data_IF_642001271944
#
_entry.id   IF_642001271944
#
_cell.length_a   1.000
_cell.length_b   1.000
_cell.length_c   1.000
_cell.angle_alpha   90.00
_cell.angle_beta   90.00
_cell.angle_gamma   90.00
#
_symmetry.space_group_name_H-M   'P 1'
#
loop_
_entity.id
_entity.type
_entity.pdbx_description
1 polymer ?
#
# COMPACT_ATOMS: atom_id res chain seq x y z
N UNK A 1 -1.91 13.40 -5.13
CA UNK A 1 -1.18 12.22 -5.75
C UNK A 1 -0.83 12.23 -7.23
N UNK A 2 0.61 11.92 -7.59
CA UNK A 2 1.00 12.22 -9.32
C UNK A 2 -0.48 11.40 -9.76
N UNK A 3 -0.90 9.89 -10.02
CA UNK A 3 -1.76 10.06 -10.59
C UNK A 3 -2.89 10.41 -10.93
N UNK A 4 -3.71 11.01 -9.34
CA UNK A 4 -4.89 11.31 -9.85
C UNK A 4 -4.71 13.24 -10.17
N UNK A 5 -3.59 13.18 -10.13
CA UNK A 5 -3.18 14.73 -11.67
C UNK A 5 -2.26 14.61 -12.60
N UNK A 6 -2.96 13.54 -13.26
CA UNK A 6 -1.99 13.06 -14.94
C UNK A 6 -0.83 12.89 -14.93
N UNK A 7 0.08 13.49 -14.01
CA UNK A 7 1.50 13.48 -13.90
C UNK A 7 2.34 12.02 -14.36
N UNK A 8 1.64 10.85 -13.97
CA UNK A 8 2.33 9.81 -14.08
C UNK A 8 2.39 8.78 -12.72
N UNK A 9 2.46 7.55 -13.07
CA UNK A 9 2.29 6.82 -12.07
C UNK A 9 3.81 5.86 -10.91
N UNK A 10 5.24 6.87 -11.36
CA UNK A 10 6.19 6.71 -10.47
C UNK A 10 5.82 6.87 -9.11
N UNK A 11 6.40 6.14 -8.20
CA UNK A 11 6.63 6.19 -6.63
C UNK A 11 7.80 6.97 -6.64
N UNK A 12 7.60 7.43 -5.54
CA UNK A 12 8.78 8.29 -5.05
C UNK A 12 9.86 7.59 -4.00
N UNK A 13 10.87 8.44 -3.98
CA UNK A 13 11.67 7.73 -2.92
C UNK A 13 10.76 8.37 -1.33
N UNK A 14 11.82 7.14 -0.26
CA UNK A 14 11.48 7.95 0.97
C UNK A 14 11.68 9.38 1.21
N UNK A 15 12.89 9.99 0.87
CA UNK A 15 13.35 11.38 1.29
C UNK A 15 12.98 12.11 0.27
N UNK A 16 12.26 12.11 -0.96
CA UNK A 16 11.37 13.08 -2.14
C UNK A 16 10.56 13.08 -1.28
N UNK A 17 9.56 12.03 -0.38
CA UNK A 17 8.15 11.84 0.01
C UNK A 17 8.15 12.60 1.32
N UNK A 18 9.30 12.92 1.97
CA UNK A 18 9.65 13.57 3.33
C UNK A 18 10.00 15.02 2.97
N UNK A 19 10.16 14.94 2.21
CA UNK A 19 10.54 16.90 1.60
C UNK A 19 9.50 17.48 0.75
N UNK A 20 8.42 16.75 0.78
CA UNK A 20 7.08 17.44 0.11
C UNK A 20 6.48 17.92 1.18
N UNK A 21 6.12 18.80 1.06
CA UNK A 21 5.52 19.78 1.52
C UNK A 21 3.75 19.70 0.85
N UNK A 22 2.68 19.35 1.24
CA UNK A 22 1.12 19.07 1.19
C UNK A 22 -0.11 20.11 1.35
N UNK A 23 -0.59 19.94 0.32
CA UNK A 23 -1.59 21.56 1.14
C UNK A 23 -2.62 20.51 1.47
N UNK A 24 -3.71 21.30 1.65
CA UNK A 24 -4.90 20.85 2.80
C UNK A 24 -5.59 19.61 1.67
N UNK A 25 -5.72 20.04 0.88
CA UNK A 25 -6.52 18.82 -0.26
C UNK A 25 -5.67 18.03 -1.08
N UNK A 26 -4.24 17.78 -0.94
CA UNK A 26 -3.58 16.77 -0.73
C UNK A 26 -3.73 16.00 0.16
N UNK A 27 -3.77 16.38 1.31
CA UNK A 27 -3.66 15.93 2.94
C UNK A 27 -4.80 15.17 2.65
N UNK A 28 -6.10 15.62 2.32
CA UNK A 28 -7.34 15.34 2.43
C UNK A 28 -7.82 13.74 1.42
N UNK A 29 -7.03 13.96 0.43
CA UNK A 29 -6.95 12.87 -0.55
C UNK A 29 -6.21 11.73 -0.13
N UNK A 30 -5.00 11.60 0.81
CA UNK A 30 -4.05 10.89 1.62
C UNK A 30 -5.16 10.19 2.69
N UNK A 31 -5.84 11.04 2.90
CA UNK A 31 -6.60 10.41 4.33
C UNK A 31 -7.48 9.68 3.73
N UNK A 32 -8.22 10.24 2.66
CA UNK A 32 -8.87 9.02 2.37
C UNK A 32 -8.81 7.72 1.74
N UNK A 33 -8.17 8.20 0.79
CA UNK A 33 -6.92 6.37 0.25
C UNK A 33 -5.93 5.70 1.71
N UNK A 34 -5.90 6.01 2.69
CA UNK A 34 -5.39 5.50 3.78
C UNK A 34 -6.22 4.64 4.52
N UNK A 35 -7.83 4.99 4.10
CA UNK A 35 -8.72 4.01 4.39
C UNK A 35 -8.72 2.86 4.13
N UNK A 36 -8.13 2.82 2.66
CA UNK A 36 -8.45 1.27 1.70
C UNK A 36 -6.99 0.77 1.74
N UNK A 37 -6.24 1.46 2.27
CA UNK A 37 -4.73 0.61 2.34
C UNK A 37 -4.65 -0.31 3.42
N UNK A 38 -4.04 -1.97 3.16
CA UNK A 38 -3.66 -2.62 4.41
C UNK A 38 -2.06 -2.07 4.97
N UNK A 39 -1.62 -1.68 6.05
CA UNK A 39 -0.27 -1.79 6.17
C UNK A 39 -0.33 -1.96 7.41
N UNK A 40 0.89 -2.54 7.89
CA UNK A 40 1.47 -3.01 9.24
C UNK A 40 2.42 -4.17 9.09
N UNK A 41 2.46 -4.97 10.06
CA UNK A 41 3.58 -6.39 9.94
C UNK A 41 2.86 -6.85 9.60
N UNK A 42 3.51 -8.22 8.95
CA UNK A 42 3.01 -9.03 8.03
C UNK A 42 1.77 -9.87 9.11
N UNK A 43 1.49 -10.47 10.48
CA UNK A 43 0.65 -10.41 11.35
C UNK A 43 -0.74 -9.47 11.10
N UNK A 44 -0.42 -8.57 10.98
CA UNK A 44 -1.66 -7.59 10.98
C UNK A 44 -2.04 -7.26 9.41
N UNK A 45 -1.51 -7.66 8.47
CA UNK A 45 -1.61 -7.77 6.93
C UNK A 45 -2.59 -8.66 6.68
N UNK A 46 -1.94 -10.31 7.08
CA UNK A 46 -2.43 -11.37 6.95
C UNK A 46 -4.08 -11.23 7.86
N UNK A 47 -4.01 -10.89 9.51
CA UNK A 47 -5.55 -10.30 9.53
C UNK A 47 -6.28 -9.57 8.97
N UNK A 48 -5.87 -8.75 8.15
CA UNK A 48 -6.82 -7.53 7.32
C UNK A 48 -7.22 -8.50 6.32
N UNK A 49 -6.25 -9.27 5.73
CA UNK A 49 -6.53 -10.04 4.53
C UNK A 49 -7.78 -11.10 4.85
N UNK A 50 -7.23 -11.67 5.52
CA UNK A 50 -8.35 -12.64 5.96
C UNK A 50 -9.93 -11.62 6.44
N UNK A 51 -10.21 -11.18 7.54
CA UNK A 51 -10.99 -10.00 7.31
C UNK A 51 -11.88 -9.63 5.71
N UNK A 52 -11.29 -9.27 5.00
CA UNK A 52 -11.46 -8.65 3.53
C UNK A 52 -11.84 -10.54 3.35
N UNK A 53 -10.94 -11.61 3.12
CA UNK A 53 -11.92 -12.71 2.90
C UNK A 53 -12.82 -13.46 3.15
N UNK A 54 -13.58 -12.82 4.47
CA UNK A 54 -14.61 -13.31 4.94
C UNK A 54 -15.71 -12.32 4.27
N UNK A 55 -15.58 -11.37 4.26
CA UNK A 55 -16.42 -9.80 3.99
C UNK A 55 -16.57 -10.01 2.61
N UNK A 56 -16.13 -10.37 1.78
CA UNK A 56 -16.16 -10.49 0.23
C UNK A 56 -15.93 -11.78 -0.61
N UNK A 57 -16.37 -12.37 0.61
CA UNK A 57 -15.99 -14.31 0.34
C UNK A 57 -15.55 -15.00 -0.81
N UNK A 58 -14.25 -14.41 -0.98
CA UNK A 58 -13.46 -14.35 -2.46
C UNK A 58 -12.03 -15.76 -1.66
N UNK A 59 -11.91 -16.63 -2.70
CA UNK A 59 -10.64 -17.43 -3.00
C UNK A 59 -9.58 -17.19 -2.91
N UNK A 60 -9.11 -15.70 -3.60
CA UNK A 60 -8.20 -15.77 -4.21
C UNK A 60 -8.03 -13.83 -3.89
N UNK A 61 -6.78 -13.52 -3.66
CA UNK A 61 -6.04 -12.29 -3.69
C UNK A 61 -5.08 -12.10 -5.06
N UNK A 62 -5.06 -10.94 -5.39
CA UNK A 62 -4.37 -10.23 -6.46
C UNK A 62 -3.54 -9.44 -5.51
N UNK A 63 -2.46 -9.27 -4.89
CA UNK A 63 -1.30 -8.27 -4.66
C UNK A 63 -0.42 -7.37 -5.36
N UNK A 64 -0.39 -6.32 -5.27
CA UNK A 64 -0.03 -5.02 -5.79
C UNK A 64 0.67 -4.31 -4.52
N UNK A 65 2.44 -4.44 -4.75
CA UNK A 65 2.97 -3.50 -3.72
C UNK A 65 4.05 -2.41 -4.72
N UNK A 66 3.20 -0.98 -4.53
CA UNK A 66 3.88 -0.15 -4.70
C UNK A 66 4.61 0.80 -4.15
N UNK A 67 6.01 -0.28 -3.93
CA UNK A 67 7.54 0.49 -3.01
C UNK A 67 8.12 1.43 -4.36
N UNK A 68 9.24 2.06 -3.70
CA UNK A 68 10.08 2.96 -4.74
C UNK A 68 11.67 1.55 -4.97
N UNK A 69 11.77 0.97 -3.61
CA UNK A 69 13.03 0.31 -4.02
C UNK A 69 12.49 -1.21 -4.26
N UNK A 70 12.84 -1.68 -5.48
CA UNK A 70 13.29 -3.29 -5.88
C UNK A 70 12.92 -4.53 -4.44
N UNK A 71 14.30 -4.20 -4.00
CA UNK A 71 14.43 -5.10 -2.72
C UNK A 71 13.31 -4.90 -1.92
N UNK A 72 13.02 -3.99 -1.57
CA UNK A 72 12.16 -3.92 -0.48
C UNK A 72 10.59 -4.39 -0.91
N UNK A 73 10.65 -3.86 -2.02
CA UNK A 73 9.35 -5.09 -2.62
C UNK A 73 9.37 -6.35 -2.62
N UNK A 74 9.89 -6.84 -3.09
CA UNK A 74 10.26 -8.34 -3.00
C UNK A 74 10.45 -8.73 -1.51
N UNK A 75 11.24 -7.76 -0.52
CA UNK A 75 11.14 -8.20 0.38
C UNK A 75 9.28 -8.21 1.42
N UNK A 76 8.86 -6.81 0.82
CA UNK A 76 7.57 -7.06 1.13
C UNK A 76 6.56 -8.28 0.89
N UNK A 77 6.77 -9.04 -0.65
CA UNK A 77 6.21 -10.24 -1.34
C UNK A 77 6.27 -11.49 -0.08
N UNK A 78 8.29 -11.46 0.42
CA UNK A 78 8.54 -12.74 1.29
C UNK A 78 8.33 -12.86 2.45
N UNK A 79 7.93 -11.75 3.08
CA UNK A 79 7.04 -11.31 4.66
C UNK A 79 5.48 -11.49 4.27
N UNK A 80 4.81 -11.23 3.46
CA UNK A 80 3.52 -11.63 3.58
C UNK A 80 3.42 -13.46 2.80
N UNK A 81 4.03 -13.77 1.98
CA UNK A 81 3.85 -15.16 1.63
C UNK A 81 4.58 -16.21 2.70
N UNK A 82 5.46 -15.80 3.65
CA UNK A 82 6.05 -16.52 4.97
C UNK A 82 4.27 -16.29 5.78
N UNK A 83 3.91 -15.04 6.39
CA UNK A 83 2.75 -15.44 7.31
C UNK A 83 1.74 -15.94 6.37
N UNK A 84 0.94 -15.97 5.15
CA UNK A 84 0.50 -16.67 4.37
C UNK A 84 0.43 -18.20 4.06
N UNK A 85 1.24 -18.60 3.92
CA UNK A 85 1.51 -19.88 3.05
C UNK A 85 2.34 -20.77 3.97
#
# INVERSE_FOLDING_TARGET
MRVGKGIGTRVPSVEEAKQKTYSEDELAVIRRNRKRTIIGTPRQVKKQLENLQSNYNCDEFMIITNIYSFEEKIKSYQLLAKEIL
#
